data_IF_999054892890
#
_entry.id   IF_999054892890
#
_cell.length_a   1.000
_cell.length_b   1.000
_cell.length_c   1.000
_cell.angle_alpha   90.00
_cell.angle_beta   90.00
_cell.angle_gamma   90.00
#
_symmetry.space_group_name_H-M   'P 1'
#
loop_
_entity.id
_entity.type
_entity.pdbx_description
1 polymer ?
#
# COMPACT_ATOMS: atom_id res chain seq x y z
N UNK A 1 -21.36 -22.04 -0.52
CA UNK A 1 -19.95 -20.81 -1.19
C UNK A 1 -19.37 -20.25 0.48
N UNK A 2 -19.44 -21.11 1.52
CA UNK A 2 -18.74 -20.84 3.15
C UNK A 2 -17.47 -21.60 3.45
N UNK A 3 -17.43 -22.64 2.23
CA UNK A 3 -16.86 -23.65 2.08
C UNK A 3 -15.42 -22.81 1.23
N UNK A 4 -15.94 -22.17 0.39
CA UNK A 4 -15.10 -21.87 -0.66
C UNK A 4 -13.59 -20.42 -0.04
N UNK A 5 -14.47 -19.90 0.71
CA UNK A 5 -12.79 -18.86 1.20
C UNK A 5 -12.78 -19.04 2.88
N UNK A 6 -13.11 -20.36 3.25
CA UNK A 6 -12.32 -20.27 4.13
C UNK A 6 -10.92 -21.43 4.29
N UNK A 7 -9.99 -20.73 5.16
CA UNK A 7 -8.88 -20.99 5.22
C UNK A 7 -8.11 -22.09 5.45
N UNK A 8 -7.63 -22.76 4.91
CA UNK A 8 -6.89 -24.27 5.78
C UNK A 8 -5.76 -24.36 6.60
N UNK A 9 -4.75 -23.23 5.75
CA UNK A 9 -3.58 -22.99 6.48
C UNK A 9 -3.36 -22.96 7.77
N UNK A 10 -2.29 -22.94 8.26
CA UNK A 10 -2.22 -22.94 10.28
C UNK A 10 -1.18 -21.58 10.49
N UNK A 11 0.18 -21.15 9.17
CA UNK A 11 0.49 -20.17 9.45
C UNK A 11 -0.12 -18.89 9.06
N UNK A 12 0.35 -17.70 9.84
CA UNK A 12 -0.37 -16.23 8.86
C UNK A 12 0.26 -15.89 7.76
N UNK A 13 1.46 -16.19 7.23
CA UNK A 13 2.21 -16.25 5.96
C UNK A 13 1.19 -16.75 4.95
N UNK A 14 1.21 -18.22 5.06
CA UNK A 14 0.47 -19.24 3.89
C UNK A 14 -1.06 -18.76 4.03
N UNK A 15 -1.59 -18.18 5.40
CA UNK A 15 -2.86 -17.57 5.16
C UNK A 15 -3.31 -16.31 4.41
N UNK A 16 -2.37 -15.72 4.26
CA UNK A 16 -2.30 -14.58 3.21
C UNK A 16 -2.02 -14.85 2.16
N UNK A 17 -1.51 -16.48 1.51
CA UNK A 17 -1.50 -16.45 -0.01
C UNK A 17 -2.56 -17.09 -0.24
N UNK A 18 -3.28 -18.03 0.65
CA UNK A 18 -4.56 -19.12 0.42
C UNK A 18 -5.57 -17.90 0.50
N UNK A 19 -5.67 -17.10 1.16
CA UNK A 19 -6.81 -15.73 0.70
C UNK A 19 -6.78 -15.62 -0.57
N UNK A 20 -5.53 -15.12 -0.46
CA UNK A 20 -5.74 -14.07 -2.41
C UNK A 20 -5.91 -15.16 -3.16
N UNK A 21 -5.32 -16.34 -3.35
CA UNK A 21 -5.81 -17.24 -4.21
C UNK A 21 -7.77 -18.07 -3.98
N UNK A 22 -8.44 -18.05 -3.01
CA UNK A 22 -9.51 -18.07 -3.11
C UNK A 22 -10.19 -16.95 -3.52
N UNK A 23 -10.09 -16.18 -2.66
CA UNK A 23 -10.64 -14.81 -3.23
C UNK A 23 -10.67 -14.52 -4.98
N UNK A 24 -9.81 -15.12 -5.64
CA UNK A 24 -9.26 -14.97 -7.18
C UNK A 24 -10.31 -16.23 -7.90
N UNK A 25 -10.09 -17.18 -7.57
CA UNK A 25 -10.70 -18.16 -8.01
C UNK A 25 -12.74 -17.86 -7.63
N UNK A 26 -13.29 -17.33 -6.42
CA UNK A 26 -14.50 -16.93 -5.66
C UNK A 26 -14.85 -15.75 -6.73
N UNK A 27 -14.10 -14.86 -7.44
CA UNK A 27 -14.55 -13.93 -8.53
C UNK A 27 -14.47 -14.51 -9.58
N UNK A 28 -13.97 -15.32 -9.85
CA UNK A 28 -13.84 -15.95 -11.06
C UNK A 28 -15.10 -17.19 -11.44
N UNK A 29 -15.70 -17.69 -10.44
CA UNK A 29 -16.83 -18.37 -10.30
C UNK A 29 -17.82 -17.87 -10.88
N UNK A 30 -17.64 -16.59 -9.45
CA UNK A 30 -19.35 -15.85 -8.99
C UNK A 30 -19.81 -14.48 -9.63
N UNK A 31 -18.30 -13.95 -9.95
CA UNK A 31 -18.48 -12.65 -10.71
C UNK A 31 -17.49 -12.89 -11.64
N UNK A 32 -18.08 -13.42 -12.91
CA UNK A 32 -17.12 -13.29 -14.21
C UNK A 32 -17.50 -12.03 -14.80
N UNK A 33 -16.74 -10.98 -14.22
CA UNK A 33 -16.80 -9.59 -15.42
C UNK A 33 -15.31 -9.69 -15.91
N UNK A 34 -14.84 -8.61 -16.42
CA UNK A 34 -13.53 -8.41 -17.25
C UNK A 34 -12.02 -8.91 -16.00
N UNK A 35 -11.93 -9.79 -15.73
CA UNK A 35 -10.73 -10.53 -14.97
C UNK A 35 -9.61 -11.10 -15.90
N UNK A 36 -8.59 -11.16 -15.36
CA UNK A 36 -7.19 -11.51 -15.68
C UNK A 36 -7.01 -12.32 -14.99
N UNK A 37 -6.64 -14.05 -15.04
CA UNK A 37 -5.70 -14.76 -14.32
C UNK A 37 -4.49 -14.85 -14.03
N UNK A 38 -3.52 -14.06 -13.32
CA UNK A 38 -2.12 -14.42 -13.72
C UNK A 38 -1.64 -15.78 -13.67
N UNK A 39 -0.78 -15.82 -14.92
CA UNK A 39 -0.01 -17.25 -14.64
C UNK A 39 1.28 -17.38 -13.92
N UNK A 40 1.47 -16.63 -12.46
CA UNK A 40 2.55 -16.62 -11.66
C UNK A 40 2.01 -16.54 -10.55
N UNK A 41 2.67 -16.90 -9.09
CA UNK A 41 2.57 -16.21 -8.00
C UNK A 41 3.60 -15.35 -7.95
N UNK A 42 3.01 -14.10 -7.15
CA UNK A 42 3.58 -13.07 -6.79
C UNK A 42 4.89 -13.18 -5.47
N UNK A 43 5.77 -12.91 -5.50
CA UNK A 43 6.76 -12.91 -3.98
C UNK A 43 7.15 -11.72 -4.32
N UNK A 44 6.18 -10.45 -3.23
CA UNK A 44 7.07 -9.47 -3.10
C UNK A 44 8.35 -9.26 -2.18
N UNK A 45 9.01 -7.83 -2.68
CA UNK A 45 10.33 -7.50 -2.23
C UNK A 45 10.33 -7.12 -0.67
N UNK A 46 11.34 -7.54 0.08
CA UNK A 46 10.84 -7.39 1.19
C UNK A 46 11.58 -5.75 1.70
N UNK A 47 10.91 -5.14 1.93
CA UNK A 47 11.03 -4.04 2.22
C UNK A 47 10.69 -3.61 3.50
N UNK A 48 11.63 -2.54 4.48
CA UNK A 48 11.36 -1.49 5.70
C UNK A 48 11.52 -0.27 5.07
N UNK A 49 10.50 0.40 6.09
CA UNK A 49 10.44 2.15 6.31
C UNK A 49 10.10 2.24 7.18
N UNK A 50 10.95 3.58 7.91
CA UNK A 50 10.51 3.70 9.50
C UNK A 50 9.43 4.60 9.40
N UNK A 51 8.95 4.69 8.18
CA UNK A 51 7.45 6.00 8.65
C UNK A 51 7.42 7.34 8.52
N UNK A 52 6.28 7.64 8.99
CA UNK A 52 6.68 9.38 8.97
C UNK A 52 7.46 10.01 10.19
N UNK A 53 7.12 9.12 11.32
CA UNK A 53 8.20 9.51 12.76
C UNK A 53 6.54 9.70 13.46
N UNK A 54 5.55 10.14 13.17
CA UNK A 54 4.02 10.01 13.96
C UNK A 54 2.70 9.15 13.41
N UNK A 55 2.53 8.84 14.37
CA UNK A 55 1.73 7.56 14.16
C UNK A 55 -0.21 8.02 14.84
N UNK A 56 -1.02 7.52 13.89
CA UNK A 56 -2.16 8.02 14.61
C UNK A 56 -2.43 7.43 16.41
N UNK A 57 -2.88 8.96 16.44
CA UNK A 57 -3.25 8.60 18.28
C UNK A 57 -4.87 8.63 18.54
N UNK A 58 -5.35 7.38 18.69
CA UNK A 58 -6.86 6.87 18.89
C UNK A 58 -7.68 6.21 19.85
N UNK A 59 -8.97 7.03 20.05
CA UNK A 59 -10.24 6.20 20.55
C UNK A 59 -10.42 5.58 19.99
N UNK A 60 -10.51 4.19 19.58
CA UNK A 60 -11.90 3.20 19.07
C UNK A 60 -13.00 3.03 20.20
N UNK A 61 -13.96 3.20 19.59
CA UNK A 61 -15.19 3.09 20.04
C UNK A 61 -16.36 1.80 19.68
N UNK A 62 -15.99 0.43 19.56
CA UNK A 62 -16.83 -1.08 18.98
C UNK A 62 -17.98 -0.50 19.92
N UNK A 63 -19.44 -0.32 18.43
CA UNK A 63 -20.49 0.12 18.74
C UNK A 63 -21.31 -1.25 18.57
N UNK A 64 -20.78 -2.16 17.83
CA UNK A 64 -20.93 -4.09 17.46
C UNK A 64 -20.00 -4.90 17.36
N UNK A 65 -19.92 -5.78 18.31
CA UNK A 65 -18.72 -6.87 18.05
C UNK A 65 -18.82 -7.71 16.93
N UNK A 66 -20.01 -7.78 16.54
CA UNK A 66 -19.88 -8.49 15.21
C UNK A 66 -19.43 -7.61 13.81
N UNK A 67 -19.05 -6.62 14.00
CA UNK A 67 -18.68 -5.58 12.78
C UNK A 67 -17.47 -5.21 13.40
N UNK A 68 -16.69 -5.08 11.39
CA UNK A 68 -14.93 -4.69 11.82
C UNK A 68 -15.28 -3.16 11.24
N UNK A 69 -16.30 -2.51 11.46
CA UNK A 69 -16.62 -1.27 11.34
C UNK A 69 -17.03 -0.46 12.73
N UNK A 70 -15.44 0.18 13.35
CA UNK A 70 -15.36 1.17 14.36
C UNK A 70 -15.67 2.46 14.59
N UNK A 71 -16.05 3.38 15.64
CA UNK A 71 -16.33 4.62 15.52
C UNK A 71 -14.66 4.98 15.65
N UNK A 72 -14.02 6.27 15.53
CA UNK A 72 -12.65 6.53 16.02
C UNK A 72 -12.64 7.75 16.01
N UNK A 73 -12.16 8.73 17.09
CA UNK A 73 -12.07 10.03 17.82
C UNK A 73 -10.07 9.81 17.64
N UNK A 74 -9.53 10.55 16.90
CA UNK A 74 -8.33 11.17 16.69
C UNK A 74 -8.41 12.42 17.71
N UNK A 75 -6.67 12.13 18.51
CA UNK A 75 -6.68 13.10 19.49
C UNK A 75 -5.49 14.29 18.53
N UNK A 76 -5.52 15.23 19.07
CA UNK A 76 -4.76 16.32 17.97
C UNK A 76 -2.97 15.93 18.42
N UNK A 77 -2.28 15.82 17.48
CA UNK A 77 -0.95 16.00 17.95
C UNK A 77 0.06 16.99 17.01
N UNK A 78 -0.52 17.60 16.12
CA UNK A 78 -0.14 18.60 15.33
C UNK A 78 -0.95 20.20 16.09
N UNK A 79 -0.90 20.57 16.87
CA UNK A 79 -1.29 21.67 17.32
C UNK A 79 -0.62 22.82 17.40
N UNK A 80 0.54 22.64 16.98
CA UNK A 80 1.37 24.24 16.31
C UNK A 80 2.26 23.92 15.56
N UNK A 81 2.48 24.94 14.45
CA UNK A 81 3.99 24.94 13.89
C UNK A 81 5.29 24.18 14.08
N UNK A 82 5.89 24.08 15.18
CA UNK A 82 6.78 23.28 15.94
C UNK A 82 6.50 21.85 15.73
N UNK A 83 5.01 21.35 16.17
CA UNK A 83 4.61 20.10 16.06
C UNK A 83 4.81 19.18 14.06
N UNK A 84 5.12 20.33 13.40
CA UNK A 84 4.89 19.79 11.85
C UNK A 84 6.06 19.12 11.86
N UNK A 85 7.82 19.49 12.91
CA UNK A 85 8.73 19.15 12.97
C UNK A 85 8.54 17.50 13.11
N UNK A 86 7.73 17.00 13.80
CA UNK A 86 7.13 15.16 14.30
C UNK A 86 7.31 14.66 13.15
N UNK A 87 6.66 15.34 11.96
CA UNK A 87 6.92 14.82 11.01
C UNK A 87 8.29 14.40 9.88
N UNK A 88 8.45 13.26 10.00
CA UNK A 88 9.92 12.75 9.28
C UNK A 88 9.76 12.25 7.34
N UNK A 89 11.13 12.34 7.06
CA UNK A 89 11.46 11.94 6.09
C UNK A 89 11.27 10.51 6.01
N UNK A 90 10.81 9.31 5.79
CA UNK A 90 11.29 7.88 5.51
C UNK A 90 12.26 7.92 5.23
N UNK A 91 12.60 6.93 6.00
CA UNK A 91 14.11 5.83 5.31
C UNK A 91 13.38 4.54 4.71
N UNK A 92 13.73 4.36 3.16
CA UNK A 92 13.71 2.79 2.69
C UNK A 92 14.76 2.40 2.76
N UNK A 93 14.60 0.87 3.15
CA UNK A 93 15.34 -0.01 3.08
C UNK A 93 15.06 -1.31 2.26
N UNK A 94 16.20 -2.71 1.24
CA UNK A 94 15.34 -3.36 0.81
C UNK A 94 16.55 -4.40 1.63
N UNK A 95 15.51 -5.44 2.07
CA UNK A 95 15.65 -6.33 2.25
C UNK A 95 15.91 -7.60 1.06
N UNK A 96 17.05 -7.86 0.72
CA UNK A 96 17.19 -8.56 -0.52
C UNK A 96 17.55 -10.12 -0.12
N UNK A 97 18.03 -10.46 0.90
CA UNK A 97 18.26 -11.55 1.74
C UNK A 97 17.03 -12.15 2.19
N UNK A 98 16.19 -11.68 2.82
CA UNK A 98 14.44 -12.29 2.93
C UNK A 98 13.65 -12.07 1.89
N UNK A 99 14.44 -11.49 0.53
CA UNK A 99 13.34 -11.71 -0.63
C UNK A 99 13.66 -12.93 -1.05
N UNK A 100 15.36 -13.15 -1.03
CA UNK A 100 15.60 -14.76 -1.78
C UNK A 100 15.43 -15.66 -1.32
N UNK A 101 14.88 -15.50 0.49
CA UNK A 101 14.79 -16.65 1.02
C UNK A 101 12.99 -16.90 1.03
N UNK A 102 12.53 -15.84 0.65
CA UNK A 102 10.77 -15.97 0.56
C UNK A 102 10.54 -16.90 -0.54
N UNK A 103 10.97 -15.94 -1.78
CA UNK A 103 11.17 -16.43 -2.92
C UNK A 103 11.78 -18.37 -2.85
N UNK A 104 12.54 -18.22 -2.44
CA UNK A 104 13.44 -19.84 -2.47
C UNK A 104 12.05 -20.72 -1.89
N UNK A 105 11.51 -20.46 -0.52
CA UNK A 105 10.37 -20.99 0.05
C UNK A 105 9.10 -21.08 -0.72
N UNK A 106 8.84 -20.10 -1.37
CA UNK A 106 8.00 -20.06 -2.03
C UNK A 106 7.90 -20.96 -3.49
N UNK A 107 9.41 -21.27 -4.42
CA UNK A 107 9.13 -21.82 -5.41
C UNK A 107 9.53 -23.50 -4.50
N UNK A 108 9.80 -23.98 -3.60
CA UNK A 108 9.69 -24.93 -3.15
C UNK A 108 7.83 -25.46 -2.87
N UNK A 109 7.26 -24.66 -2.52
CA UNK A 109 5.31 -24.92 -2.46
C UNK A 109 5.19 -24.67 -3.61
N UNK A 110 4.71 -24.06 -4.23
CA UNK A 110 4.21 -23.70 -5.84
C UNK A 110 5.00 -23.77 -6.78
N UNK A 111 6.26 -24.30 -7.08
CA UNK A 111 7.15 -23.83 -8.13
C UNK A 111 6.87 -25.08 -9.52
N UNK A 112 6.51 -25.98 -8.90
CA UNK A 112 5.85 -26.99 -9.83
C UNK A 112 4.74 -26.65 -10.81
N UNK A 113 3.84 -26.06 -10.09
CA UNK A 113 2.46 -25.69 -10.02
C UNK A 113 2.41 -24.76 -11.20
N UNK A 114 3.31 -23.56 -10.14
CA UNK A 114 3.11 -21.73 -11.15
C UNK A 114 4.41 -21.29 -10.41
N UNK A 115 5.14 -20.54 -11.47
CA UNK A 115 6.36 -19.55 -11.89
C UNK A 115 6.00 -18.69 -10.21
N UNK A 116 7.55 -18.58 -9.76
CA UNK A 116 7.35 -17.25 -9.08
C UNK A 116 8.21 -16.40 -9.12
N UNK A 117 7.25 -15.37 -9.08
CA UNK A 117 8.18 -13.83 -9.75
C UNK A 117 8.00 -12.90 -8.73
N UNK A 118 9.64 -12.92 -8.46
CA UNK A 118 9.50 -11.29 -7.35
C UNK A 118 8.81 -10.04 -7.91
N UNK A 119 8.21 -8.98 -6.78
CA UNK A 119 7.74 -8.06 -7.71
C UNK A 119 8.07 -7.11 -6.67
N UNK A 120 7.91 -6.22 -7.37
CA UNK A 120 7.87 -4.57 -6.60
C UNK A 120 6.88 -4.20 -6.50
N UNK A 121 6.81 -2.88 -6.03
CA UNK A 121 5.47 -1.70 -5.51
C UNK A 121 4.88 -1.71 -6.92
N UNK A 122 3.79 -1.91 -7.17
CA UNK A 122 2.89 -1.54 -8.10
C UNK A 122 2.15 -0.26 -8.02
N UNK A 123 1.60 0.14 -6.93
CA UNK A 123 1.09 1.22 -6.53
C UNK A 123 1.03 1.51 -5.30
N UNK A 124 0.62 2.39 -4.57
CA UNK A 124 1.13 3.09 -3.38
C UNK A 124 -0.48 4.03 -3.27
N UNK A 125 -1.65 3.70 -2.13
CA UNK A 125 -2.69 4.42 -2.30
C UNK A 125 -1.61 5.71 -0.87
N UNK A 126 -2.22 6.83 -1.92
CA UNK A 126 -1.64 8.35 -1.09
C UNK A 126 -2.82 9.37 -0.92
N UNK A 127 -3.51 9.40 0.25
CA UNK A 127 -4.60 10.46 0.24
C UNK A 127 -3.71 11.54 1.50
N UNK A 128 -3.47 12.80 0.93
CA UNK A 128 -2.40 13.41 2.37
C UNK A 128 -3.85 13.55 3.15
N UNK A 129 -4.74 14.09 3.02
CA UNK A 129 -5.55 14.84 3.86
C UNK A 129 -6.32 13.72 4.92
N UNK A 130 -6.20 12.85 4.56
CA UNK A 130 -6.84 11.40 4.99
C UNK A 130 -5.27 11.16 6.38
N UNK A 131 -4.29 11.29 6.09
CA UNK A 131 -3.07 11.57 7.15
C UNK A 131 -3.28 12.73 8.37
N UNK A 132 -3.50 13.78 7.65
CA UNK A 132 -3.39 14.80 8.46
C UNK A 132 -4.61 15.10 9.13
N UNK A 133 -5.92 14.72 8.74
CA UNK A 133 -7.17 14.13 9.91
C UNK A 133 -6.78 13.32 10.77
N UNK A 134 -6.07 12.41 10.64
CA UNK A 134 -5.01 11.71 11.93
C UNK A 134 -4.26 12.43 13.04
N UNK A 135 -3.87 13.40 12.48
CA UNK A 135 -3.26 14.12 13.22
C UNK A 135 -3.69 15.15 14.08
N UNK A 136 -4.43 15.75 13.34
CA UNK A 136 -4.84 16.87 13.51
C UNK A 136 -6.17 16.86 14.23
N UNK A 137 -7.13 15.74 14.25
CA UNK A 137 -8.63 15.16 14.73
C UNK A 137 -9.21 15.90 13.17
N UNK A 138 -10.72 15.25 13.61
CA UNK A 138 -11.46 15.56 12.04
C UNK A 138 -11.94 17.22 12.65
N UNK A 139 -12.22 17.59 13.29
CA UNK A 139 -13.10 18.86 13.69
C UNK A 139 -12.09 20.14 14.21
N UNK A 140 -10.67 19.69 14.40
CA UNK A 140 -9.79 21.08 14.54
C UNK A 140 -9.12 20.90 13.64
N UNK A 141 -8.78 19.90 12.17
CA UNK A 141 -8.64 20.09 11.51
C UNK A 141 -9.30 20.77 10.03
N UNK A 142 -10.64 21.29 10.30
CA UNK A 142 -11.60 21.42 9.28
C UNK A 142 -11.43 23.00 9.65
N UNK A 143 -11.58 23.19 10.99
CA UNK A 143 -11.28 24.60 11.77
C UNK A 143 -10.06 25.30 11.27
N UNK A 144 -9.13 24.53 12.00
CA UNK A 144 -7.39 24.94 11.08
C UNK A 144 -7.21 25.58 9.32
N UNK A 145 -8.52 24.75 8.45
CA UNK A 145 -8.63 25.61 7.61
C UNK A 145 -9.11 26.90 7.60
N UNK A 146 -9.75 27.64 7.99
CA UNK A 146 -10.54 29.12 8.65
C UNK A 146 -9.13 29.77 9.47
N UNK A 147 -8.90 28.93 10.83
CA UNK A 147 -8.14 30.19 11.55
C UNK A 147 -6.56 29.97 11.94
N UNK A 148 -6.21 28.81 11.40
CA UNK A 148 -4.84 28.55 11.36
C UNK A 148 -4.52 28.20 9.89
N UNK A 149 -4.79 28.73 8.99
CA UNK A 149 -4.54 28.05 7.44
C UNK A 149 -2.84 27.87 7.17
N UNK A 150 -1.92 28.97 7.87
CA UNK A 150 -0.67 29.02 7.98
C UNK A 150 0.14 27.66 8.41
N UNK A 151 -0.39 26.67 9.52
CA UNK A 151 -0.22 25.89 10.23
C UNK A 151 -0.90 24.48 9.10
N UNK A 152 -1.61 24.63 8.71
CA UNK A 152 -2.45 23.15 7.70
C UNK A 152 -1.30 23.38 6.43
N UNK A 153 -1.14 24.21 6.01
CA UNK A 153 -0.26 24.59 4.56
C UNK A 153 1.42 23.87 5.06
N UNK A 154 2.17 24.46 6.33
CA UNK A 154 3.36 23.73 6.34
C UNK A 154 2.98 22.25 6.78
N UNK A 155 2.17 21.67 7.17
CA UNK A 155 2.19 20.39 8.17
C UNK A 155 1.75 19.54 6.64
N UNK A 156 1.02 20.24 5.32
CA UNK A 156 0.71 19.74 3.85
C UNK A 156 2.25 19.58 3.26
N UNK A 157 2.72 20.41 3.37
CA UNK A 157 4.05 21.02 2.75
C UNK A 157 4.95 19.87 3.23
N UNK A 158 5.43 19.60 4.50
CA UNK A 158 6.22 18.92 5.07
C UNK A 158 5.64 17.45 4.95
N UNK A 159 4.55 16.94 4.64
CA UNK A 159 4.03 15.65 4.37
C UNK A 159 4.47 15.29 2.88
N UNK A 160 4.07 16.10 2.05
CA UNK A 160 4.11 16.09 0.59
C UNK A 160 5.28 15.84 0.31
N UNK A 161 6.29 16.92 1.26
CA UNK A 161 7.98 16.77 0.68
C UNK A 161 8.24 14.92 1.62
N UNK A 162 8.04 14.69 2.52
CA UNK A 162 8.02 13.40 3.00
C UNK A 162 7.98 12.09 2.05
N UNK A 163 6.61 12.66 1.56
CA UNK A 163 6.52 11.03 0.63
C UNK A 163 7.00 11.65 -0.72
N UNK A 164 7.68 12.74 -1.09
CA UNK A 164 8.37 12.41 -2.28
C UNK A 164 9.59 12.14 -2.72
N UNK A 165 10.18 12.27 -1.06
CA UNK A 165 11.53 11.69 -0.79
C UNK A 165 11.50 10.16 -0.86
N UNK A 166 10.55 9.67 -0.08
CA UNK A 166 9.91 8.04 -0.21
C UNK A 166 9.96 7.98 -1.36
N UNK A 167 9.03 8.31 -1.82
CA UNK A 167 8.84 7.75 -3.74
C UNK A 167 10.71 7.30 -4.68
N UNK A 168 11.50 8.65 -4.30
CA UNK A 168 12.72 8.35 -4.80
C UNK A 168 13.64 7.78 -4.40
N UNK A 169 13.12 7.38 -3.48
CA UNK A 169 14.28 6.45 -2.42
C UNK A 169 13.99 4.87 -2.80
N UNK A 170 12.47 4.39 -3.10
CA UNK A 170 11.63 3.15 -4.06
C UNK A 170 12.66 3.30 -5.55
N UNK A 171 12.22 4.25 -5.74
CA UNK A 171 13.05 4.28 -7.25
C UNK A 171 14.38 4.46 -7.39
N UNK A 172 15.07 4.84 -6.30
CA UNK A 172 16.54 4.58 -6.58
C UNK A 172 17.03 3.19 -6.10
N UNK A 173 15.84 2.54 -5.33
CA UNK A 173 16.56 1.16 -5.01
C UNK A 173 15.86 0.11 -5.89
N UNK A 174 15.55 0.85 -6.77
CA UNK A 174 15.28 -0.32 -7.77
C UNK A 174 13.64 -1.05 -7.16
N UNK A 175 12.90 -0.47 -6.08
CA UNK A 175 11.45 -1.29 -5.31
C UNK A 175 10.54 -1.24 -6.36
N UNK A 176 10.27 -0.06 -7.42
CA UNK A 176 8.76 -0.11 -8.24
C UNK A 176 8.94 -1.23 -9.34
N UNK A 177 7.53 -1.47 -9.56
CA UNK A 177 7.32 -2.72 -10.62
C UNK A 177 5.86 -1.77 -11.41
N UNK A 178 6.04 -2.82 -12.93
CA UNK A 178 4.91 -2.01 -13.26
C UNK A 178 3.81 -2.27 -12.73
N UNK A 179 2.47 -1.43 -13.38
CA UNK A 179 1.35 -1.76 -13.19
C UNK A 179 0.21 -1.52 -14.49
N UNK A 180 0.43 -1.78 -15.47
CA UNK A 180 0.33 -2.02 -16.90
C UNK A 180 -0.32 -3.67 -17.18
N UNK A 181 -0.72 -4.37 -16.10
CA UNK A 181 -1.24 -5.61 -16.10
C UNK A 181 -2.62 -5.39 -15.04
N UNK A 182 -2.75 -6.64 -14.86
CA UNK A 182 -3.81 -7.02 -13.62
C UNK A 182 -3.92 -6.28 -12.53
N UNK A 183 -3.35 -5.09 -12.12
CA UNK A 183 -3.25 -4.45 -11.09
C UNK A 183 -3.76 -3.06 -11.17
N UNK A 184 -5.04 -3.58 -10.00
CA UNK A 184 -5.99 -2.20 -9.72
C UNK A 184 -5.83 -1.03 -9.43
N UNK A 185 -5.63 -0.49 -10.27
CA UNK A 185 -5.36 1.47 -9.81
C UNK A 185 -6.54 2.51 -9.48
N UNK A 186 -6.21 2.46 -8.20
CA UNK A 186 -7.00 3.77 -7.25
C UNK A 186 -7.85 3.09 -7.01
N UNK A 187 -9.28 3.78 -7.11
CA UNK A 187 -10.67 3.26 -6.63
C UNK A 187 -11.56 2.15 -7.48
N UNK A 188 -10.91 2.64 -9.31
CA UNK A 188 -11.72 2.24 -10.28
C UNK A 188 -10.73 0.68 -11.14
N UNK A 189 -10.53 1.45 -12.22
CA UNK A 189 -10.01 0.29 -13.61
C UNK A 189 -8.61 -0.81 -12.73
N UNK A 190 -8.37 -1.25 -13.89
CA UNK A 190 -7.29 -1.70 -14.21
C UNK A 190 -6.50 -1.17 -15.00
N UNK A 191 -4.68 -1.41 -15.35
CA UNK A 191 -3.67 -1.16 -15.67
C UNK A 191 -3.41 -1.35 -17.41
N UNK A 192 -4.44 -2.08 -17.70
CA UNK A 192 -4.24 -2.93 -19.33
C UNK A 192 -4.48 -1.27 -19.97
N UNK A 193 -3.86 -0.61 -20.47
CA UNK A 193 -3.62 0.47 -21.80
C UNK A 193 -2.13 0.56 -21.82
N UNK A 194 -1.66 0.97 -23.28
CA UNK A 194 -0.71 1.28 -24.08
C UNK A 194 -0.26 2.40 -23.96
N UNK A 195 -0.37 3.42 -23.09
CA UNK A 195 -0.41 4.75 -22.92
C UNK A 195 0.80 4.74 -22.01
N UNK A 196 1.19 3.51 -20.49
CA UNK A 196 1.93 3.86 -20.37
C UNK A 196 2.22 2.20 -19.31
N UNK A 197 3.54 1.72 -19.66
CA UNK A 197 4.71 2.56 -19.67
C UNK A 197 4.85 2.95 -21.36
N UNK A 198 5.45 3.65 -21.38
CA UNK A 198 6.54 4.44 -23.08
C UNK A 198 7.06 3.95 -23.62
N UNK A 199 7.24 4.14 -25.06
CA UNK A 199 8.25 3.36 -25.56
C UNK A 199 9.66 2.92 -24.87
N UNK A 200 9.99 4.14 -24.10
CA UNK A 200 11.49 4.03 -23.32
C UNK A 200 11.73 3.16 -22.44
N UNK A 201 10.47 2.63 -21.84
CA UNK A 201 10.76 2.24 -20.89
C UNK A 201 12.14 1.02 -20.49
N UNK A 202 12.87 1.33 -19.47
CA UNK A 202 13.90 -0.08 -18.92
C UNK A 202 13.40 -0.83 -17.86
N UNK A 203 13.51 -1.85 -18.35
CA UNK A 203 12.36 -3.22 -17.96
C UNK A 203 13.13 -3.77 -16.11
N UNK A 204 14.59 -3.09 -16.18
CA UNK A 204 15.50 -3.24 -14.90
C UNK A 204 15.36 -2.00 -13.94
N UNK A 205 14.68 -0.91 -14.41
CA UNK A 205 14.47 0.65 -13.62
C UNK A 205 13.25 0.58 -14.05
N UNK A 206 12.06 0.46 -13.29
CA UNK A 206 11.24 1.60 -13.06
C UNK A 206 10.88 2.22 -12.29
N UNK A 207 10.60 3.88 -13.37
CA UNK A 207 10.49 4.77 -12.90
C UNK A 207 8.62 5.38 -12.20
N UNK A 208 8.28 6.52 -11.24
CA UNK A 208 7.27 6.69 -11.01
C UNK A 208 6.37 7.37 -11.93
N UNK A 209 7.25 8.14 -13.40
CA UNK A 209 6.45 8.15 -14.86
C UNK A 209 6.28 6.86 -15.50
N UNK A 210 7.32 6.07 -15.09
CA UNK A 210 6.24 4.66 -15.93
C UNK A 210 5.04 3.79 -15.60
N UNK A 211 4.68 4.72 -14.87
CA UNK A 211 3.26 3.83 -13.71
C UNK A 211 1.90 4.72 -14.16
N UNK A 212 0.93 3.97 -13.25
CA UNK A 212 -0.26 5.13 -13.77
C UNK A 212 -0.89 5.11 -11.61
#
# INVERSE_FOLDING_TARGET
ADDELTLRTSTTWLQGIERELRRRLYQWRHLPVDMIMDDYIACPKVVHSTGLGISEDVDIRVTDQNSDIYSRQFHQQIACLQDVDKIKTPVVTYDREATEQARHVMAGIFGDILPVRVTGLKGKWFAPWDELIRWFGVEQAMTDLIDRPELVHSAMTRLMDAKLAELDQWQALGLLDRNDDNTRIGSGGYGYTTDLPGINLNPKQVRTENMW
#
